data_IF_888480781158
#
_entry.id   IF_888480781158
#
_cell.length_a   1.000
_cell.length_b   1.000
_cell.length_c   1.000
_cell.angle_alpha   90.00
_cell.angle_beta   90.00
_cell.angle_gamma   90.00
#
_symmetry.space_group_name_H-M   'P 1'
#
loop_
_entity.id
_entity.type
_entity.pdbx_description
1 polymer ?
#
# COMPACT_ATOMS: atom_id res chain seq x y z
N UNK A 1 -21.27 -34.97 36.64
CA UNK A 1 -20.43 -35.31 36.59
C UNK A 1 -19.28 -35.10 36.11
N UNK A 2 -17.85 -34.89 37.18
CA UNK A 2 -17.03 -34.51 37.12
C UNK A 2 -16.30 -34.81 35.67
N UNK A 3 -16.17 -33.89 34.27
CA UNK A 3 -15.32 -34.21 32.94
C UNK A 3 -14.20 -34.85 33.58
N UNK A 4 -13.71 -36.33 33.63
CA UNK A 4 -12.24 -36.51 33.98
C UNK A 4 -11.50 -36.67 32.51
N UNK A 5 -10.36 -36.21 33.32
CA UNK A 5 -9.30 -35.97 32.03
C UNK A 5 -9.25 -37.52 30.88
N UNK A 6 -9.35 -38.90 31.22
CA UNK A 6 -9.41 -39.95 30.86
C UNK A 6 -10.63 -39.64 29.73
N UNK A 7 -11.50 -38.86 29.62
CA UNK A 7 -12.73 -38.68 28.91
C UNK A 7 -12.47 -37.70 27.88
N UNK A 8 -11.42 -36.66 28.17
CA UNK A 8 -11.08 -36.41 26.75
C UNK A 8 -9.97 -36.45 26.10
N UNK A 9 -9.28 -37.90 26.32
CA UNK A 9 -7.87 -38.36 25.45
C UNK A 9 -8.68 -38.75 24.22
N UNK A 10 -8.18 -38.12 23.17
CA UNK A 10 -8.35 -38.68 21.29
C UNK A 10 -7.59 -39.80 21.44
N UNK A 11 -8.27 -40.72 20.59
CA UNK A 11 -7.52 -41.59 19.47
C UNK A 11 -6.99 -41.30 18.83
N UNK A 12 -5.48 -41.72 19.07
CA UNK A 12 -4.08 -41.48 18.99
C UNK A 12 -4.39 -42.10 16.91
N UNK A 13 -3.84 -41.02 16.23
CA UNK A 13 -3.61 -41.26 14.98
C UNK A 13 -2.85 -40.68 14.06
N UNK A 14 -1.73 -41.54 13.13
CA UNK A 14 -1.07 -40.91 12.20
C UNK A 14 -1.58 -41.21 10.45
N UNK A 15 -2.19 -39.66 9.87
CA UNK A 15 -3.06 -40.11 8.62
C UNK A 15 -3.97 -41.30 8.28
N UNK A 16 -5.04 -41.07 10.27
CA UNK A 16 -5.91 -42.14 9.95
C UNK A 16 -5.17 -43.41 10.38
N UNK A 17 -4.02 -43.69 10.74
CA UNK A 17 -3.66 -44.91 11.04
C UNK A 17 -3.69 -44.85 12.66
N UNK A 18 -4.51 -45.80 13.12
CA UNK A 18 -4.74 -45.65 15.01
C UNK A 18 -3.28 -46.11 15.15
N UNK A 19 -3.15 -45.64 16.63
CA UNK A 19 -1.77 -46.31 17.88
C UNK A 19 -2.04 -45.63 18.85
N UNK A 20 -1.47 -46.53 20.22
CA UNK A 20 -1.86 -46.41 21.52
C UNK A 20 -0.50 -45.24 21.68
N UNK A 21 -0.99 -44.48 22.90
CA UNK A 21 0.94 -43.50 23.47
C UNK A 21 0.53 -43.70 24.90
N UNK A 22 1.76 -44.29 25.24
CA UNK A 22 2.12 -44.79 26.51
C UNK A 22 2.99 -43.37 27.11
N UNK A 23 3.82 -42.61 26.47
CA UNK A 23 4.41 -41.19 27.07
C UNK A 23 4.29 -40.14 25.82
N UNK A 24 4.00 -38.93 25.63
CA UNK A 24 4.44 -37.72 24.95
C UNK A 24 5.21 -36.63 25.72
N UNK A 25 6.59 -36.54 25.38
CA UNK A 25 6.82 -35.29 25.52
C UNK A 25 7.10 -34.47 24.49
N UNK A 26 7.25 -33.33 25.04
CA UNK A 26 7.46 -32.07 23.97
C UNK A 26 7.52 -30.71 24.76
N UNK A 27 8.74 -30.64 24.25
CA UNK A 27 9.90 -29.39 25.32
C UNK A 27 8.90 -28.05 25.27
N UNK A 28 8.53 -27.64 26.29
CA UNK A 28 8.46 -26.48 25.91
C UNK A 28 9.11 -24.97 26.88
N UNK A 29 9.21 -23.99 26.47
CA UNK A 29 10.21 -22.84 27.02
C UNK A 29 11.02 -21.97 25.99
N UNK A 30 11.41 -20.79 25.89
CA UNK A 30 12.73 -20.07 25.15
C UNK A 30 13.62 -20.20 24.96
N UNK A 31 14.21 -20.36 23.82
CA UNK A 31 15.16 -20.70 23.24
C UNK A 31 16.28 -19.40 23.97
N UNK A 32 17.71 -19.60 24.26
CA UNK A 32 17.97 -18.29 24.90
C UNK A 32 19.69 -18.44 25.36
N UNK A 33 20.14 -18.14 25.40
CA UNK A 33 22.15 -17.96 25.52
C UNK A 33 21.52 -17.46 27.48
N UNK A 34 22.36 -17.81 27.93
CA UNK A 34 22.53 -17.81 29.32
C UNK A 34 24.34 -17.11 29.10
N UNK A 35 24.21 -15.48 29.54
CA UNK A 35 25.24 -14.90 29.52
C UNK A 35 25.90 -14.85 31.23
N UNK A 36 26.97 -15.51 31.60
CA UNK A 36 27.46 -15.43 33.20
C UNK A 36 28.75 -14.64 33.02
N UNK A 37 28.36 -13.32 33.82
CA UNK A 37 29.71 -12.62 33.76
C UNK A 37 30.41 -12.58 34.97
N UNK A 38 32.00 -12.29 35.10
CA UNK A 38 32.67 -12.61 36.24
C UNK A 38 32.36 -11.46 37.28
N UNK A 39 32.57 -11.97 38.49
CA UNK A 39 32.09 -10.91 39.48
C UNK A 39 30.76 -10.41 39.86
N UNK A 40 29.81 -10.59 39.03
CA UNK A 40 28.02 -10.64 38.92
C UNK A 40 27.50 -11.67 39.41
N UNK A 41 26.66 -12.00 40.71
CA UNK A 41 26.44 -13.28 41.27
C UNK A 41 25.23 -13.51 40.24
N UNK A 42 24.12 -12.47 39.67
CA UNK A 42 23.43 -12.68 38.87
C UNK A 42 23.52 -12.95 37.27
N UNK A 43 23.16 -14.32 36.43
CA UNK A 43 23.52 -14.22 35.50
C UNK A 43 22.24 -13.67 34.39
N UNK A 44 22.22 -13.12 33.14
CA UNK A 44 21.38 -12.67 32.53
C UNK A 44 21.23 -13.75 31.31
N UNK A 45 20.02 -14.36 31.32
CA UNK A 45 19.39 -14.91 29.98
C UNK A 45 19.11 -14.55 28.93
N UNK A 46 19.62 -14.23 27.32
CA UNK A 46 18.71 -13.59 26.66
C UNK A 46 17.68 -14.71 25.61
N UNK A 47 16.39 -14.29 25.68
CA UNK A 47 15.51 -15.01 24.51
C UNK A 47 15.47 -14.39 23.28
N UNK A 48 16.11 -15.99 22.64
CA UNK A 48 16.23 -15.86 21.33
C UNK A 48 14.75 -16.47 20.75
N UNK A 49 13.90 -16.59 21.17
CA UNK A 49 12.48 -16.62 20.75
C UNK A 49 12.14 -18.19 21.47
N UNK A 50 11.06 -18.86 20.67
CA UNK A 50 10.13 -19.87 21.32
C UNK A 50 11.25 -21.42 20.69
N UNK A 51 10.88 -22.38 21.88
CA UNK A 51 11.82 -23.39 21.36
C UNK A 51 10.73 -24.25 20.55
N UNK A 52 11.75 -24.95 20.12
CA UNK A 52 10.70 -25.65 18.65
C UNK A 52 10.31 -27.09 19.20
N UNK A 53 8.84 -27.02 18.97
CA UNK A 53 8.12 -27.98 19.77
C UNK A 53 7.69 -29.26 19.06
N UNK A 54 9.13 -29.90 19.23
CA UNK A 54 9.25 -31.46 18.82
C UNK A 54 8.29 -32.45 19.54
N UNK A 55 7.46 -33.21 18.91
CA UNK A 55 6.82 -34.20 19.71
C UNK A 55 7.83 -35.72 19.20
N UNK A 56 7.87 -35.72 20.86
CA UNK A 56 8.85 -37.11 21.02
C UNK A 56 7.44 -38.28 21.76
N UNK A 57 7.04 -38.92 20.91
CA UNK A 57 5.56 -40.06 21.34
C UNK A 57 6.57 -41.18 21.54
N UNK A 58 6.33 -41.62 22.31
CA UNK A 58 6.31 -43.63 22.65
C UNK A 58 5.07 -43.99 22.44
N UNK A 59 4.67 -44.78 21.32
CA UNK A 59 3.32 -45.52 20.90
C UNK A 59 3.49 -46.98 21.08
N UNK A 60 2.37 -47.61 21.01
CA UNK A 60 2.56 -48.73 20.31
C UNK A 60 0.86 -49.12 19.98
N UNK A 61 1.39 -51.08 19.20
CA UNK A 61 0.02 -51.09 19.19
C UNK A 61 0.26 -52.62 19.26
N UNK A 62 -1.25 -53.06 19.56
CA UNK A 62 -1.20 -54.46 20.31
C UNK A 62 -2.87 -55.02 19.73
N UNK A 63 -2.82 -56.35 19.36
CA UNK A 63 -3.51 -56.62 19.02
C UNK A 63 -3.63 -58.08 17.44
N UNK A 64 -4.12 -58.46 17.58
CA UNK A 64 -4.49 -59.90 16.42
C UNK A 64 -3.62 -59.71 15.13
N UNK A 65 -4.33 -57.98 14.98
CA UNK A 65 -3.40 -57.53 13.34
C UNK A 65 -2.43 -56.71 13.78
N UNK A 66 -1.61 -56.78 14.57
CA UNK A 66 -0.58 -55.80 14.82
C UNK A 66 0.48 -55.74 14.04
N UNK A 67 0.93 -56.96 13.11
CA UNK A 67 1.73 -57.06 12.13
C UNK A 67 1.15 -56.47 11.05
N UNK A 68 -0.32 -56.04 10.54
CA UNK A 68 -1.02 -55.33 9.64
C UNK A 68 -0.96 -53.39 9.67
N UNK A 69 -1.37 -53.31 11.00
CA UNK A 69 -1.19 -52.24 11.24
C UNK A 69 0.35 -51.57 11.61
N UNK A 70 1.08 -52.27 11.97
CA UNK A 70 2.23 -51.49 12.00
C UNK A 70 2.63 -51.65 9.94
N UNK A 71 2.68 -52.37 9.72
CA UNK A 71 2.90 -51.84 8.08
C UNK A 71 2.31 -50.58 7.65
N UNK A 72 0.87 -50.49 7.88
CA UNK A 72 0.26 -49.22 7.59
C UNK A 72 0.77 -48.47 8.58
N UNK A 73 1.34 -48.40 9.45
CA UNK A 73 2.00 -47.21 9.95
C UNK A 73 3.10 -46.57 9.74
N UNK A 74 4.42 -48.09 9.23
CA UNK A 74 5.39 -47.60 8.43
C UNK A 74 5.15 -46.93 7.19
N UNK A 75 4.14 -47.56 6.75
CA UNK A 75 4.35 -46.98 5.20
C UNK A 75 3.73 -45.29 5.26
N UNK A 76 2.81 -45.12 6.30
CA UNK A 76 2.41 -43.39 6.63
C UNK A 76 3.66 -42.87 7.21
N UNK A 77 4.04 -42.95 7.50
CA UNK A 77 5.62 -42.48 8.84
C UNK A 77 6.78 -42.24 7.54
N UNK A 78 7.01 -43.19 6.10
CA UNK A 78 7.67 -43.06 5.65
C UNK A 78 7.52 -42.17 4.45
N UNK A 79 6.05 -41.99 4.39
CA UNK A 79 5.31 -40.32 3.42
C UNK A 79 5.61 -39.35 4.22
N UNK A 80 6.01 -39.23 5.08
CA UNK A 80 6.90 -38.40 5.40
C UNK A 80 6.22 -36.93 6.23
N UNK A 81 5.13 -36.45 5.49
CA UNK A 81 4.07 -35.44 6.26
C UNK A 81 2.62 -35.95 6.31
N UNK A 82 1.78 -35.59 7.50
CA UNK A 82 0.48 -35.75 7.43
C UNK A 82 -0.21 -34.83 8.57
N UNK A 83 -1.66 -35.17 9.18
CA UNK A 83 -2.03 -34.90 10.27
C UNK A 83 -1.99 -36.02 11.49
N UNK A 84 -1.37 -35.75 12.76
CA UNK A 84 -0.91 -36.34 13.94
C UNK A 84 -2.43 -35.51 14.44
N UNK A 85 -3.25 -37.09 15.33
CA UNK A 85 -4.49 -36.64 16.27
C UNK A 85 -2.98 -37.33 17.79
N UNK A 86 -2.88 -35.98 18.39
CA UNK A 86 -2.26 -36.31 19.69
C UNK A 86 -3.26 -36.30 20.84
N UNK A 87 -3.20 -37.65 21.29
CA UNK A 87 -4.25 -37.53 22.66
C UNK A 87 -4.60 -36.90 23.44
N UNK A 88 -3.58 -35.58 23.99
CA UNK A 88 -4.00 -34.81 24.93
C UNK A 88 -3.96 -33.27 24.19
N UNK A 89 -3.21 -33.03 22.67
CA UNK A 89 -3.19 -31.79 22.12
C UNK A 89 -3.63 -31.52 20.95
N UNK A 90 -4.95 -32.50 20.67
CA UNK A 90 -5.40 -32.58 19.61
C UNK A 90 -5.19 -32.80 18.18
N UNK A 91 -5.59 -32.55 17.17
CA UNK A 91 -5.39 -32.40 15.59
C UNK A 91 -4.12 -31.47 15.31
N UNK A 92 -2.80 -31.84 14.59
CA UNK A 92 -1.79 -31.04 14.15
C UNK A 92 -1.36 -31.58 12.98
N UNK A 93 -0.90 -30.55 11.89
CA UNK A 93 0.54 -30.73 10.56
C UNK A 93 1.53 -31.15 11.44
N UNK A 94 1.95 -32.40 10.79
CA UNK A 94 3.30 -32.55 11.58
C UNK A 94 4.36 -33.15 10.32
N UNK A 95 5.67 -33.05 10.04
CA UNK A 95 6.73 -33.74 9.69
C UNK A 95 7.12 -34.83 10.17
N UNK A 96 7.47 -36.14 10.01
CA UNK A 96 8.10 -37.51 10.04
C UNK A 96 9.41 -37.38 10.34
N UNK A 97 9.92 -37.46 12.14
CA UNK A 97 11.30 -37.25 12.22
C UNK A 97 11.72 -38.62 12.23
N UNK A 98 12.85 -38.58 12.88
CA UNK A 98 13.49 -40.73 13.30
C UNK A 98 12.55 -40.86 14.12
N UNK A 99 12.17 -42.16 13.07
CA UNK A 99 11.69 -42.91 13.95
C UNK A 99 11.86 -44.56 14.16
N UNK A 100 11.81 -44.93 15.19
CA UNK A 100 12.34 -46.39 15.82
C UNK A 100 11.39 -47.16 16.00
N UNK A 101 11.24 -48.31 15.20
CA UNK A 101 10.71 -49.67 15.69
C UNK A 101 11.61 -50.51 16.78
N UNK A 102 11.02 -50.90 17.56
CA UNK A 102 11.24 -52.05 18.57
C UNK A 102 10.40 -53.21 18.65
N UNK A 103 10.83 -54.14 18.49
CA UNK A 103 10.07 -55.62 18.66
C UNK A 103 11.16 -56.85 19.13
N UNK A 104 10.97 -57.35 20.77
CA UNK A 104 10.98 -58.49 21.07
C UNK A 104 10.49 -59.82 20.73
N UNK A 105 11.10 -60.92 20.38
CA UNK A 105 10.50 -61.91 20.55
C UNK A 105 9.52 -62.58 21.73
N UNK A 106 9.83 -61.87 22.79
CA UNK A 106 9.47 -62.13 23.90
C UNK A 106 7.88 -61.55 23.94
N UNK A 107 7.72 -60.12 23.36
CA UNK A 107 6.55 -59.61 23.25
C UNK A 107 5.15 -59.86 22.46
N UNK A 108 4.94 -61.03 22.12
CA UNK A 108 3.70 -61.53 22.06
C UNK A 108 2.61 -60.69 21.40
N UNK A 109 2.78 -59.87 20.50
CA UNK A 109 1.88 -59.51 19.64
C UNK A 109 2.15 -57.33 19.97
N UNK A 110 3.04 -57.14 20.56
CA UNK A 110 3.24 -55.58 20.75
C UNK A 110 4.10 -55.28 19.83
N UNK A 111 4.20 -54.09 19.36
CA UNK A 111 4.98 -52.94 18.91
C UNK A 111 5.08 -52.08 19.42
N UNK A 112 6.31 -51.63 19.48
CA UNK A 112 6.80 -50.27 20.09
C UNK A 112 7.32 -49.30 19.30
N UNK A 113 6.86 -48.16 18.99
CA UNK A 113 7.64 -47.05 18.10
C UNK A 113 8.04 -46.15 19.13
N UNK A 114 8.92 -45.24 18.68
CA UNK A 114 9.13 -44.14 19.20
C UNK A 114 9.53 -42.75 17.87
N UNK A 115 8.54 -41.77 18.19
CA UNK A 115 7.96 -41.22 16.83
C UNK A 115 8.72 -40.09 17.27
N UNK A 116 9.44 -39.17 16.87
CA UNK A 116 9.65 -37.74 16.69
C UNK A 116 8.81 -37.08 16.25
N UNK A 117 7.65 -36.00 15.86
CA UNK A 117 7.48 -35.03 15.12
C UNK A 117 7.69 -33.69 14.81
N UNK A 118 7.62 -33.03 13.80
CA UNK A 118 8.11 -31.63 13.88
C UNK A 118 6.95 -31.01 13.36
N UNK A 119 6.43 -29.71 14.08
CA UNK A 119 5.76 -28.67 13.41
C UNK A 119 5.67 -28.77 12.14
N UNK A 120 4.83 -28.55 11.05
CA UNK A 120 4.56 -27.97 9.62
C UNK A 120 4.13 -26.99 9.74
N UNK A 121 5.33 -25.89 9.78
CA UNK A 121 4.78 -24.74 9.69
C UNK A 121 5.29 -24.70 8.62
N UNK A 122 4.17 -23.66 7.27
CA UNK A 122 4.39 -23.97 5.86
C UNK A 122 5.69 -22.24 5.64
N UNK A 123 6.35 -22.44 5.55
CA UNK A 123 7.45 -21.52 5.15
C UNK A 123 6.72 -20.35 4.72
N UNK A 124 6.55 -18.72 5.43
CA UNK A 124 6.37 -17.67 5.33
C UNK A 124 7.32 -17.55 4.12
N UNK A 125 7.01 -17.25 2.66
CA UNK A 125 8.18 -16.91 2.24
C UNK A 125 7.46 -15.12 1.63
N UNK A 126 8.29 -14.69 1.11
CA UNK A 126 7.91 -12.99 0.68
C UNK A 126 6.83 -13.36 -0.39
N UNK A 127 5.57 -12.72 -0.36
CA UNK A 127 4.64 -12.67 -1.40
C UNK A 127 5.62 -11.46 -2.08
N UNK A 128 5.21 -11.55 -3.61
CA UNK A 128 5.28 -9.99 -4.48
C UNK A 128 4.10 -9.38 -3.86
N UNK A 129 4.29 -8.11 -3.91
CA UNK A 129 3.56 -7.09 -3.93
C UNK A 129 3.74 -6.20 -5.22
N UNK A 130 2.21 -6.24 -5.27
CA UNK A 130 2.39 -5.19 -6.92
C UNK A 130 3.07 -3.71 -6.30
N UNK A 131 3.94 -3.21 -7.03
CA UNK A 131 4.16 -2.04 -7.11
C UNK A 131 3.56 -0.72 -7.74
N UNK A 132 2.01 -0.18 -7.26
CA UNK A 132 0.92 0.51 -7.69
C UNK A 132 1.79 1.63 -8.65
N UNK A 133 3.00 2.33 -7.95
CA UNK A 133 3.07 3.63 -8.05
C UNK A 133 3.83 2.87 -9.80
N UNK A 134 4.32 2.63 -9.87
CA UNK A 134 4.70 1.86 -11.21
C UNK A 134 4.38 1.85 -12.29
N UNK A 135 2.83 1.28 -11.70
CA UNK A 135 1.84 0.93 -12.80
C UNK A 135 1.12 2.53 -13.15
N UNK A 136 1.00 3.25 -12.50
CA UNK A 136 0.89 4.75 -12.50
C UNK A 136 1.58 5.35 -13.47
N UNK A 137 3.14 4.79 -13.62
CA UNK A 137 3.52 5.80 -14.30
C UNK A 137 4.05 5.10 -15.73
N UNK A 138 4.01 3.51 -15.55
CA UNK A 138 3.09 3.37 -16.95
C UNK A 138 1.95 3.44 -18.02
N UNK A 139 1.13 3.71 -16.62
CA UNK A 139 0.02 4.01 -17.67
C UNK A 139 -0.29 5.92 -17.75
N UNK A 140 1.05 6.20 -17.24
CA UNK A 140 0.39 7.47 -17.33
C UNK A 140 1.80 7.95 -19.17
N UNK A 141 2.51 7.07 -18.99
CA UNK A 141 3.54 7.35 -20.04
C UNK A 141 2.70 6.59 -21.63
N UNK A 142 1.93 5.31 -21.43
CA UNK A 142 1.01 4.96 -22.34
C UNK A 142 0.04 5.96 -22.73
N UNK A 143 -0.38 6.84 -21.95
CA UNK A 143 -1.30 7.91 -21.73
C UNK A 143 -1.01 9.11 -22.96
N UNK A 144 0.73 9.47 -22.04
CA UNK A 144 1.27 10.44 -23.38
C UNK A 144 1.61 10.17 -24.47
N UNK A 145 2.24 8.72 -25.25
CA UNK A 145 2.16 8.47 -26.14
C UNK A 145 1.05 8.76 -27.32
N UNK A 146 -0.25 8.09 -26.26
CA UNK A 146 -0.95 8.12 -26.84
C UNK A 146 -1.76 9.70 -27.20
N UNK A 147 -1.79 10.84 -26.27
CA UNK A 147 -1.74 12.02 -26.59
C UNK A 147 -1.37 12.79 -27.60
N UNK A 148 0.22 12.43 -27.60
CA UNK A 148 1.24 12.79 -28.76
C UNK A 148 0.91 12.25 -30.31
N UNK A 149 0.42 10.87 -30.31
CA UNK A 149 0.06 10.35 -31.95
C UNK A 149 -1.56 11.03 -32.23
N UNK A 150 -1.79 11.41 -31.33
CA UNK A 150 -3.94 11.87 -31.41
C UNK A 150 -3.51 13.44 -31.85
N UNK A 151 -2.20 13.79 -31.19
CA UNK A 151 -2.60 15.34 -31.53
C UNK A 151 -1.84 15.43 -33.01
N UNK A 152 -0.80 14.60 -33.11
CA UNK A 152 0.21 14.63 -34.71
C UNK A 152 -1.02 14.45 -35.99
N UNK A 153 -1.65 13.33 -35.36
CA UNK A 153 -3.32 12.86 -36.79
C UNK A 153 -3.81 14.30 -36.79
N UNK A 154 -4.58 14.46 -35.88
CA UNK A 154 -5.59 15.63 -35.84
C UNK A 154 -4.91 16.76 -36.97
N UNK A 155 -3.31 17.51 -36.55
CA UNK A 155 -2.60 18.47 -36.97
C UNK A 155 -2.37 18.34 -38.15
N UNK A 156 -1.97 16.90 -38.41
CA UNK A 156 -2.11 16.34 -40.33
C UNK A 156 -3.04 16.47 -40.80
N UNK A 157 -4.16 16.30 -40.53
CA UNK A 157 -5.93 16.68 -41.06
C UNK A 157 -5.95 17.84 -41.65
N UNK A 158 -5.54 19.04 -40.81
CA UNK A 158 -5.89 20.69 -40.74
C UNK A 158 -5.13 21.13 -41.88
N UNK A 159 -5.86 22.17 -42.75
CA UNK A 159 -5.15 22.76 -43.66
C UNK A 159 -4.61 23.88 -43.17
N UNK A 160 -3.29 23.99 -42.74
CA UNK A 160 -2.33 25.04 -41.87
C UNK A 160 -2.76 26.74 -42.62
N UNK A 161 -3.35 26.70 -43.84
CA UNK A 161 -3.11 27.91 -44.62
C UNK A 161 -4.77 28.56 -44.39
N UNK A 162 -5.55 27.69 -43.78
CA UNK A 162 -6.83 27.85 -43.61
C UNK A 162 -6.79 28.39 -42.05
N UNK A 163 -5.86 28.35 -41.32
CA UNK A 163 -5.88 28.62 -39.70
C UNK A 163 -5.87 30.21 -39.58
N UNK A 164 -6.83 30.95 -39.25
CA UNK A 164 -7.03 32.15 -38.60
C UNK A 164 -6.54 32.25 -37.37
N UNK A 165 -5.55 33.18 -37.56
CA UNK A 165 -4.39 33.46 -36.34
C UNK A 165 -5.40 34.16 -35.07
N UNK A 166 -5.83 35.16 -35.36
CA UNK A 166 -6.76 35.84 -34.62
C UNK A 166 -7.79 35.11 -34.02
N UNK A 167 -8.29 33.85 -34.61
CA UNK A 167 -9.64 33.08 -33.98
C UNK A 167 -8.40 32.66 -32.94
N UNK A 168 -7.69 31.52 -33.41
CA UNK A 168 -6.87 30.64 -32.93
C UNK A 168 -5.97 31.42 -31.47
N UNK A 169 -5.67 32.52 -31.38
CA UNK A 169 -5.47 33.09 -30.45
C UNK A 169 -6.51 33.36 -29.51
N UNK A 170 -7.82 33.68 -29.65
CA UNK A 170 -8.84 33.69 -28.90
C UNK A 170 -9.41 32.30 -28.23
N UNK A 171 -9.00 31.38 -29.42
CA UNK A 171 -9.52 29.73 -28.88
C UNK A 171 -8.59 29.41 -27.65
N UNK A 172 -7.43 30.06 -28.22
CA UNK A 172 -5.96 29.23 -27.04
C UNK A 172 -5.92 29.92 -25.83
N UNK A 173 -6.56 31.14 -25.18
CA UNK A 173 -6.15 32.15 -24.13
C UNK A 173 -6.39 31.42 -22.62
N UNK A 174 -7.38 30.57 -22.58
CA UNK A 174 -7.47 29.93 -21.60
C UNK A 174 -6.72 28.65 -21.59
N UNK A 175 -6.45 27.96 -22.37
CA UNK A 175 -4.98 26.67 -22.67
C UNK A 175 -4.07 27.46 -22.18
N UNK A 176 -3.49 28.88 -22.92
CA UNK A 176 -2.08 29.05 -22.25
C UNK A 176 -2.11 29.87 -20.91
N UNK A 177 -3.43 30.44 -20.50
CA UNK A 177 -3.42 30.77 -18.75
C UNK A 177 -2.89 29.24 -17.90
N UNK A 178 -3.43 27.99 -18.58
CA UNK A 178 -3.05 26.90 -17.91
C UNK A 178 -1.79 26.38 -17.96
N UNK A 179 -1.00 26.65 -19.16
CA UNK A 179 0.32 26.55 -19.58
C UNK A 179 0.96 27.76 -18.83
N UNK A 180 0.89 28.87 -18.25
CA UNK A 180 1.82 29.71 -17.98
C UNK A 180 1.86 29.69 -16.17
N UNK A 181 0.75 28.71 -15.46
CA UNK A 181 1.12 27.95 -14.50
C UNK A 181 1.54 27.09 -14.09
N UNK A 182 0.84 26.22 -14.88
CA UNK A 182 1.37 24.68 -14.61
C UNK A 182 2.72 24.47 -15.41
N UNK A 183 3.07 24.34 -16.62
CA UNK A 183 3.80 24.12 -17.28
C UNK A 183 4.79 25.58 -17.87
N UNK A 184 5.55 26.28 -16.35
CA UNK A 184 6.60 26.85 -16.56
C UNK A 184 7.89 27.09 -17.04
N UNK A 185 8.28 25.56 -17.61
CA UNK A 185 9.35 25.55 -18.36
C UNK A 185 9.00 26.13 -20.10
N UNK A 186 7.75 25.90 -20.66
CA UNK A 186 6.97 26.01 -21.66
C UNK A 186 7.26 27.28 -21.82
N UNK A 187 6.75 28.26 -21.48
CA UNK A 187 6.82 29.61 -21.33
C UNK A 187 8.37 30.10 -21.43
N UNK A 188 8.80 29.92 -20.64
CA UNK A 188 10.70 29.87 -21.05
C UNK A 188 11.00 29.98 -22.66
N UNK A 189 10.41 28.46 -23.14
CA UNK A 189 10.70 28.44 -24.25
C UNK A 189 9.54 29.37 -25.71
N UNK A 190 8.41 29.75 -24.86
CA UNK A 190 7.77 30.43 -26.25
C UNK A 190 7.29 31.67 -25.72
N UNK A 191 7.74 32.08 -24.56
CA UNK A 191 7.42 33.35 -23.94
C UNK A 191 5.85 34.25 -24.19
N UNK A 192 5.20 33.76 -24.91
CA UNK A 192 3.78 34.54 -25.33
C UNK A 192 2.90 33.58 -26.45
N UNK A 193 1.80 34.24 -25.79
CA UNK A 193 0.49 33.26 -26.59
C UNK A 193 0.89 33.84 -28.23
N UNK A 194 1.41 34.46 -28.63
CA UNK A 194 1.54 34.53 -30.15
C UNK A 194 2.43 33.87 -30.42
N UNK A 195 3.72 33.80 -30.22
CA UNK A 195 4.87 32.71 -30.49
C UNK A 195 4.27 31.26 -30.31
N UNK A 196 3.21 30.74 -29.34
CA UNK A 196 2.56 29.68 -29.26
C UNK A 196 1.68 29.52 -30.45
N UNK A 197 1.15 30.48 -30.73
CA UNK A 197 0.15 30.08 -31.92
C UNK A 197 0.76 30.41 -33.33
N UNK A 198 1.59 30.56 -33.48
CA UNK A 198 2.69 30.33 -34.40
C UNK A 198 3.01 29.28 -34.25
N UNK A 199 3.64 28.53 -33.53
CA UNK A 199 4.22 27.22 -32.96
C UNK A 199 3.35 26.66 -33.82
N UNK A 200 2.10 26.58 -33.39
CA UNK A 200 0.60 25.50 -33.65
C UNK A 200 0.56 25.53 -35.42
N UNK A 201 0.65 26.88 -36.13
CA UNK A 201 0.59 27.23 -36.97
C UNK A 201 1.61 26.43 -38.18
N UNK A 202 2.55 26.95 -37.97
CA UNK A 202 4.27 26.31 -38.55
C UNK A 202 4.61 25.15 -38.27
N UNK A 203 4.75 24.37 -37.17
CA UNK A 203 5.63 23.20 -36.55
C UNK A 203 4.77 22.76 -35.97
N UNK A 204 3.39 22.16 -36.07
CA UNK A 204 2.95 21.95 -34.57
C UNK A 204 3.51 20.83 -33.76
N UNK A 205 4.62 19.74 -34.88
CA UNK A 205 5.02 18.48 -34.35
C UNK A 205 6.23 19.21 -33.23
N UNK A 206 6.69 20.08 -33.04
CA UNK A 206 7.72 20.60 -32.19
C UNK A 206 7.04 20.79 -30.95
N UNK A 207 6.07 21.28 -30.94
CA UNK A 207 4.93 21.09 -29.33
C UNK A 207 4.88 19.95 -28.53
N UNK A 208 4.47 19.02 -29.58
CA UNK A 208 3.94 17.93 -29.29
C UNK A 208 5.71 17.32 -28.27
N UNK A 209 6.55 17.65 -28.67
CA UNK A 209 7.80 17.10 -28.34
C UNK A 209 8.30 17.86 -27.06
N UNK A 210 8.12 19.27 -27.11
CA UNK A 210 8.83 20.10 -25.85
C UNK A 210 7.76 19.35 -25.00
N UNK A 211 6.20 18.95 -25.03
CA UNK A 211 5.33 18.54 -23.81
C UNK A 211 5.86 17.19 -23.57
N UNK A 212 6.19 16.12 -24.18
CA UNK A 212 7.09 15.06 -23.96
C UNK A 212 7.98 14.71 -23.05
N UNK A 213 9.58 15.74 -23.66
CA UNK A 213 10.24 16.18 -23.09
C UNK A 213 10.24 16.55 -21.36
N UNK A 214 9.53 17.80 -21.58
CA UNK A 214 9.27 18.05 -20.32
C UNK A 214 8.91 17.02 -19.02
N UNK A 215 7.47 16.09 -19.40
CA UNK A 215 7.46 15.34 -19.08
C UNK A 215 8.16 13.71 -18.37
N UNK A 216 9.26 13.76 -19.47
CA UNK A 216 10.17 12.71 -18.77
C UNK A 216 11.05 12.61 -17.48
N UNK A 217 11.38 14.34 -16.97
CA UNK A 217 12.23 14.75 -16.17
C UNK A 217 11.50 14.70 -14.49
N UNK A 218 10.52 14.75 -14.73
CA UNK A 218 9.40 14.73 -13.79
C UNK A 218 9.59 13.88 -12.26
N UNK A 219 10.61 14.23 -11.34
CA UNK A 219 11.27 13.71 -10.22
C UNK A 219 10.33 13.71 -9.05
N UNK A 220 9.48 13.68 -8.75
CA UNK A 220 8.19 13.61 -7.86
C UNK A 220 8.31 12.88 -6.31
N UNK A 221 9.74 11.92 -6.35
CA UNK A 221 10.17 11.50 -4.99
C UNK A 221 10.75 12.56 -4.35
N UNK A 222 11.28 13.47 -4.69
CA UNK A 222 12.30 14.74 -4.05
C UNK A 222 11.50 15.78 -3.72
N UNK A 223 10.39 16.03 -4.01
CA UNK A 223 9.16 17.20 -3.67
C UNK A 223 8.58 16.57 -2.69
N UNK A 224 8.32 15.13 -2.75
CA UNK A 224 6.96 14.11 -1.49
C UNK A 224 8.01 14.82 -0.09
N UNK A 225 9.20 14.62 -0.17
CA UNK A 225 9.92 14.86 0.96
C UNK A 225 10.45 15.95 1.14
N UNK A 226 10.11 17.01 0.52
CA UNK A 226 9.78 18.71 1.01
C UNK A 226 8.06 19.05 1.36
N UNK A 227 7.75 18.25 0.99
CA UNK A 227 6.49 19.22 0.90
C UNK A 227 5.43 18.38 1.49
N UNK A 228 5.29 16.93 1.93
CA UNK A 228 4.31 16.15 2.60
C UNK A 228 3.51 15.62 1.89
N UNK A 229 2.35 15.18 2.36
CA UNK A 229 1.11 14.79 2.00
C UNK A 229 -0.29 16.00 1.51
N UNK A 230 -0.31 16.83 3.00
CA UNK A 230 -1.33 17.82 3.07
C UNK A 230 -0.96 18.89 1.76
N UNK A 231 0.14 19.33 1.33
CA UNK A 231 0.57 20.25 0.50
C UNK A 231 0.45 19.65 -0.85
N UNK A 232 1.10 18.20 -1.32
CA UNK A 232 0.68 17.57 -2.34
C UNK A 232 -0.07 17.07 -3.23
N UNK A 233 -1.01 16.93 -2.19
CA UNK A 233 -2.90 16.93 -2.34
C UNK A 233 -3.64 18.36 -2.60
N UNK A 234 -2.74 19.29 -1.69
CA UNK A 234 -4.01 20.79 -2.32
C UNK A 234 -3.11 20.72 -3.53
N UNK A 235 -1.73 20.81 -3.95
CA UNK A 235 -1.24 20.86 -5.00
C UNK A 235 -1.71 20.49 -5.82
N UNK A 236 -2.15 18.95 -6.18
CA UNK A 236 -2.65 17.95 -7.07
C UNK A 236 -4.16 18.49 -7.16
N UNK A 237 -4.90 18.81 -6.14
CA UNK A 237 -6.29 19.47 -6.49
C UNK A 237 -6.42 20.48 -7.37
N UNK A 238 -5.61 21.44 -6.94
CA UNK A 238 -5.73 22.70 -7.34
C UNK A 238 -5.22 22.64 -9.23
N UNK A 239 -4.40 21.50 -9.73
CA UNK A 239 -3.99 21.71 -10.78
C UNK A 239 -5.29 19.98 -11.29
N UNK A 240 -6.11 19.12 -10.38
CA UNK A 240 -7.20 18.62 -11.37
C UNK A 240 -8.26 20.19 -11.71
N UNK A 241 -8.62 20.92 -11.27
CA UNK A 241 -9.36 22.18 -11.00
C UNK A 241 -8.95 22.75 -12.54
N UNK A 242 -7.79 22.96 -12.64
CA UNK A 242 -7.02 23.44 -13.52
C UNK A 242 -7.46 22.41 -15.64
N UNK A 243 -7.16 21.67 -15.06
CA UNK A 243 -7.36 20.65 -15.65
C UNK A 243 -9.03 20.44 -16.33
N UNK A 244 -9.70 20.76 -15.69
CA UNK A 244 -11.53 21.49 -15.83
C UNK A 244 -11.62 22.26 -16.39
N UNK A 245 -10.98 22.97 -16.48
CA UNK A 245 -11.31 24.62 -17.12
C UNK A 245 -10.66 24.18 -18.52
N UNK A 246 -9.85 23.15 -18.77
CA UNK A 246 -9.64 23.39 -20.33
C UNK A 246 -10.85 23.02 -20.79
N UNK A 247 -11.57 23.48 -21.55
CA UNK A 247 -12.96 23.27 -22.41
C UNK A 247 -12.42 23.15 -23.71
N UNK A 248 -13.17 22.26 -24.69
CA UNK A 248 -12.66 22.63 -26.43
C UNK A 248 -13.43 24.15 -26.35
N UNK A 249 -12.60 24.58 -27.21
CA UNK A 249 -12.68 26.29 -27.82
C UNK A 249 -14.07 26.31 -28.40
N UNK A 250 -14.68 27.27 -27.74
CA UNK A 250 -16.26 27.50 -27.96
C UNK A 250 -15.93 28.96 -29.45
N UNK A 251 -15.40 28.32 -30.98
CA UNK A 251 -14.88 28.81 -31.90
C UNK A 251 -16.29 29.33 -32.83
N UNK A 252 -16.87 30.50 -32.98
CA UNK A 252 -18.03 29.79 -34.28
C UNK A 252 -17.77 29.96 -35.51
N UNK A 253 -16.66 30.28 -36.08
CA UNK A 253 -15.82 30.17 -37.35
C UNK A 253 -14.73 29.93 -37.62
N UNK A 254 -14.74 28.88 -38.93
CA UNK A 254 -13.37 28.39 -39.26
C UNK A 254 -13.06 27.11 -38.74
N UNK A 255 -13.12 26.17 -39.53
CA UNK A 255 -13.28 24.90 -38.97
C UNK A 255 -12.02 24.28 -38.66
N UNK A 256 -11.08 24.47 -39.63
CA UNK A 256 -9.22 24.06 -39.18
C UNK A 256 -8.85 24.76 -38.01
N UNK A 257 -9.02 26.15 -38.09
CA UNK A 257 -9.07 27.22 -36.58
C UNK A 257 -9.41 26.45 -35.76
N UNK A 258 -10.74 25.64 -35.37
CA UNK A 258 -11.31 25.05 -34.82
C UNK A 258 -10.77 23.81 -34.06
N UNK A 259 -10.53 22.86 -35.13
CA UNK A 259 -10.04 21.84 -34.74
C UNK A 259 -8.45 22.00 -34.78
N UNK A 260 -7.37 23.19 -34.58
CA UNK A 260 -5.85 23.58 -34.25
C UNK A 260 -6.27 23.46 -33.15
N UNK A 261 -7.18 24.72 -32.43
CA UNK A 261 -7.30 25.21 -31.48
C UNK A 261 -7.90 23.92 -30.13
N UNK A 262 -9.14 23.01 -30.60
CA UNK A 262 -9.19 21.55 -30.19
C UNK A 262 -8.24 20.82 -30.03
N UNK A 263 -7.13 20.80 -30.76
CA UNK A 263 -6.40 19.69 -30.97
C UNK A 263 -4.59 20.18 -29.49
N UNK A 264 -4.61 21.73 -29.81
CA UNK A 264 -3.90 22.00 -28.62
C UNK A 264 -4.09 21.76 -27.50
N UNK A 265 -5.63 22.36 -27.01
CA UNK A 265 -6.61 22.10 -26.11
C UNK A 265 -6.68 20.50 -25.24
N UNK A 266 -6.90 19.50 -26.02
CA UNK A 266 -6.90 18.23 -25.84
C UNK A 266 -5.22 17.47 -25.44
N UNK A 267 -4.43 18.15 -26.29
CA UNK A 267 -3.37 17.86 -25.64
C UNK A 267 -2.42 18.34 -24.65
N UNK A 268 -2.59 19.80 -24.07
CA UNK A 268 -2.62 20.50 -22.39
C UNK A 268 -3.43 19.44 -21.57
N UNK A 269 -5.03 19.70 -21.55
CA UNK A 269 -5.14 18.60 -20.61
C UNK A 269 -4.79 17.50 -20.77
N UNK A 270 -4.26 16.70 -21.85
CA UNK A 270 -3.41 14.99 -21.56
C UNK A 270 -2.30 15.06 -21.20
N UNK A 271 -1.50 16.09 -20.96
CA UNK A 271 -0.08 16.18 -20.42
C UNK A 271 -0.72 16.83 -18.85
N UNK A 272 -1.49 17.72 -18.30
CA UNK A 272 -1.78 17.83 -17.43
C UNK A 272 -2.06 16.61 -16.22
N UNK A 273 -3.03 15.68 -17.26
CA UNK A 273 -3.50 14.41 -16.53
C UNK A 273 -2.13 13.77 -16.47
N UNK A 274 -1.08 13.46 -17.40
CA UNK A 274 -0.08 12.79 -17.27
C UNK A 274 0.97 13.51 -15.64
N UNK A 275 0.97 14.56 -15.62
CA UNK A 275 1.66 15.38 -14.78
C UNK A 275 1.30 15.37 -13.37
N UNK A 276 -0.21 14.93 -13.36
CA UNK A 276 -0.93 14.94 -11.97
C UNK A 276 -0.50 13.41 -11.93
N UNK A 277 -0.47 12.47 -12.90
CA UNK A 277 -0.54 10.93 -12.81
C UNK A 277 1.12 10.93 -11.89
N UNK A 278 1.77 11.27 -12.55
CA UNK A 278 3.33 11.24 -11.99
C UNK A 278 3.40 12.06 -10.54
N UNK A 279 2.85 13.02 -10.50
CA UNK A 279 2.39 13.51 -8.77
C UNK A 279 2.03 12.68 -8.37
N UNK A 280 0.44 12.04 -8.59
CA UNK A 280 -0.04 11.28 -7.17
C UNK A 280 1.09 9.86 -7.17
N UNK A 281 1.66 9.27 -8.42
CA UNK A 281 2.51 8.38 -7.97
C UNK A 281 3.69 8.52 -7.35
N UNK A 282 3.45 9.63 -7.26
CA UNK A 282 4.78 9.70 -5.80
C UNK A 282 4.30 10.21 -4.22
N UNK A 283 2.95 9.78 -4.17
CA UNK A 283 2.94 9.90 -2.45
C UNK A 283 2.75 8.39 -2.32
N UNK A 284 3.83 8.08 -1.06
CA UNK A 284 3.93 6.90 -1.01
C UNK A 284 3.01 6.04 -0.50
N UNK A 285 2.94 4.92 -0.35
CA UNK A 285 1.69 4.26 0.74
C UNK A 285 2.56 3.78 2.05
N UNK A 286 1.88 5.08 3.10
CA UNK A 286 2.61 4.78 4.19
C UNK A 286 2.91 3.32 5.56
N UNK A 287 4.19 3.26 5.69
CA UNK A 287 3.79 1.70 6.47
C UNK A 287 2.86 1.84 7.92
N UNK A 288 2.22 0.93 8.47
CA UNK A 288 1.22 1.50 9.78
C UNK A 288 1.42 1.60 10.75
N UNK A 289 1.70 2.72 11.62
CA UNK A 289 2.29 2.89 12.39
C UNK A 289 2.30 2.16 13.41
N UNK A 290 3.56 1.03 13.84
CA UNK A 290 3.97 0.33 15.35
C UNK A 290 3.62 1.15 16.16
N UNK A 291 1.92 0.77 17.07
CA UNK A 291 1.92 1.11 18.11
C UNK A 291 3.34 1.08 19.01
N UNK A 292 3.88 2.61 20.13
CA UNK A 292 4.90 2.40 20.49
C UNK A 292 4.90 1.41 22.01
N UNK A 293 5.41 0.17 22.20
CA UNK A 293 4.95 -0.83 23.31
C UNK A 293 5.41 0.15 24.45
N UNK A 294 6.24 1.08 24.62
CA UNK A 294 7.19 1.35 25.89
C UNK A 294 6.86 2.92 25.45
N UNK A 295 6.70 4.09 25.96
CA UNK A 295 6.84 5.62 26.34
C UNK A 295 7.66 5.49 26.31
N UNK A 296 8.71 6.64 25.54
CA UNK A 296 10.61 7.01 26.55
C UNK A 296 10.27 8.18 27.55
N UNK A 297 11.09 7.74 28.57
CA UNK A 297 11.45 8.69 29.59
C UNK A 297 10.92 9.97 28.91
N UNK A 298 10.85 11.15 29.61
CA UNK A 298 10.47 12.60 29.42
C UNK A 298 11.82 13.31 29.24
N UNK A 299 12.98 12.92 29.90
CA UNK A 299 14.21 13.55 29.78
C UNK A 299 15.27 12.70 28.72
N UNK A 300 14.44 11.67 27.76
CA UNK A 300 14.96 11.23 26.38
C UNK A 300 13.85 12.46 25.75
N UNK A 301 12.67 12.53 25.83
CA UNK A 301 11.62 13.15 24.77
C UNK A 301 12.56 14.49 24.66
N UNK A 302 13.01 15.40 25.92
CA UNK A 302 13.74 16.22 25.80
C UNK A 302 14.79 16.61 24.96
N UNK A 303 15.97 15.49 25.00
CA UNK A 303 17.04 15.44 24.04
C UNK A 303 16.47 14.90 22.81
N UNK A 304 15.48 14.28 22.46
CA UNK A 304 15.03 13.25 21.26
C UNK A 304 13.84 13.72 20.91
N UNK A 305 12.97 14.27 20.63
CA UNK A 305 11.69 14.64 20.19
C UNK A 305 10.63 13.34 19.68
N UNK A 306 10.22 12.40 19.77
CA UNK A 306 9.36 11.40 19.48
C UNK A 306 8.83 11.69 18.05
N UNK A 307 9.75 11.91 16.74
CA UNK A 307 9.25 12.08 15.10
C UNK A 307 8.40 10.66 15.12
N UNK A 308 7.18 10.73 14.75
CA UNK A 308 6.06 10.16 13.92
C UNK A 308 5.90 10.49 12.63
N UNK A 309 6.60 9.32 11.69
CA UNK A 309 5.86 9.30 10.40
C UNK A 309 4.76 9.87 10.03
N UNK A 310 4.62 11.10 8.83
CA UNK A 310 3.67 11.40 8.27
C UNK A 310 2.68 10.81 7.85
N UNK A 311 1.25 10.73 8.01
CA UNK A 311 0.30 9.69 7.39
C UNK A 311 -0.81 10.79 6.66
N UNK A 312 -1.18 10.35 5.45
CA UNK A 312 -2.17 10.39 4.83
C UNK A 312 -3.59 10.89 5.51
N UNK A 313 -4.23 11.51 5.51
CA UNK A 313 -5.72 11.73 5.75
C UNK A 313 -6.58 11.21 4.31
N UNK A 314 -7.14 9.69 4.88
CA UNK A 314 -7.26 8.66 3.64
C UNK A 314 -9.08 9.53 3.32
N UNK A 315 -9.97 10.61 3.44
CA UNK A 315 -10.89 10.74 3.23
C UNK A 315 -10.50 12.25 1.95
N UNK A 316 -9.03 12.66 2.40
CA UNK A 316 -8.43 13.51 0.86
C UNK A 316 -8.33 13.05 0.26
N UNK A 317 -7.38 12.00 0.59
CA UNK A 317 -6.84 11.26 -0.74
C UNK A 317 -8.14 10.45 -1.32
N UNK A 318 -9.32 10.02 -0.68
CA UNK A 318 -10.35 9.71 -1.27
C UNK A 318 -10.92 10.50 -2.09
N UNK A 319 -11.15 11.83 -1.20
CA UNK A 319 -11.91 12.88 -2.57
C UNK A 319 -10.97 13.22 -3.75
N UNK A 320 -10.07 13.03 -3.88
CA UNK A 320 -8.90 13.54 -4.56
C UNK A 320 -9.32 12.63 -5.73
N UNK A 321 -9.33 11.13 -5.40
CA UNK A 321 -9.21 9.72 -6.25
C UNK A 321 -10.90 10.15 -7.21
N UNK A 322 -11.82 10.35 -6.18
CA UNK A 322 -12.98 10.73 -6.94
C UNK A 322 -13.09 11.60 -7.89
N UNK A 323 -12.23 13.30 -7.50
CA UNK A 323 -12.49 14.24 -8.09
C UNK A 323 -11.57 13.70 -10.16
N UNK A 324 -9.81 12.97 -9.79
CA UNK A 324 -9.41 12.88 -10.67
C UNK A 324 -10.39 11.21 -11.86
N UNK A 325 -11.18 10.61 -10.97
CA UNK A 325 -12.29 9.62 -11.69
C UNK A 325 -13.40 10.27 -12.37
N UNK A 326 -13.71 11.31 -11.94
CA UNK A 326 -14.37 12.23 -13.03
C UNK A 326 -14.14 13.18 -14.17
N UNK A 327 -12.71 13.78 -13.88
CA UNK A 327 -11.79 14.04 -14.57
C UNK A 327 -11.32 13.64 -15.87
N UNK A 328 -10.91 12.66 -15.92
CA UNK A 328 -10.63 11.37 -16.72
C UNK A 328 -12.42 10.76 -16.87
N UNK A 329 -12.99 10.45 -16.83
CA UNK A 329 -14.07 9.89 -17.46
C UNK A 329 -15.02 11.20 -18.70
N UNK A 330 -14.81 12.62 -18.06
CA UNK A 330 -15.06 13.65 -19.17
C UNK A 330 -13.89 13.34 -20.06
N UNK A 331 -12.99 13.03 -19.98
CA UNK A 331 -11.77 13.02 -21.01
C UNK A 331 -12.06 12.00 -22.46
N UNK A 332 -12.21 10.99 -21.42
CA UNK A 332 -12.64 9.54 -22.34
C UNK A 332 -13.80 9.55 -22.88
N UNK A 333 -14.90 10.81 -22.78
CA UNK A 333 -16.46 10.76 -23.13
C UNK A 333 -16.22 11.25 -24.74
N UNK A 334 -14.20 11.91 -25.01
CA UNK A 334 -14.58 12.92 -25.95
C UNK A 334 -13.77 12.24 -26.96
N UNK A 335 -13.09 10.88 -26.29
CA UNK A 335 -11.90 10.50 -27.09
C UNK A 335 -11.96 9.34 -28.23
N UNK A 336 -11.16 9.52 -28.73
CA UNK A 336 -10.95 8.03 -29.81
C UNK A 336 -10.66 6.55 -29.23
N UNK A 337 -11.27 5.45 -30.33
CA UNK A 337 -11.15 4.34 -28.94
C UNK A 337 -9.41 3.87 -28.36
N UNK A 338 -8.75 4.32 -29.28
CA UNK A 338 -7.17 4.17 -28.81
C UNK A 338 -6.88 4.86 -27.48
N UNK A 339 -6.62 6.11 -27.88
CA UNK A 339 -6.94 7.25 -26.75
C UNK A 339 -8.02 6.69 -25.48
N UNK A 340 -8.86 6.18 -25.18
CA UNK A 340 -10.50 6.31 -24.67
C UNK A 340 -9.24 4.73 -23.69
N UNK A 341 -8.77 4.05 -24.54
CA UNK A 341 -8.17 2.73 -23.55
C UNK A 341 -7.31 3.18 -22.67
N UNK A 342 -6.45 4.28 -23.42
CA UNK A 342 -4.72 4.83 -22.72
C UNK A 342 -5.91 5.80 -21.33
N UNK A 343 -6.85 6.69 -21.29
CA UNK A 343 -7.45 7.12 -20.61
C UNK A 343 -7.94 6.24 -19.68
N UNK A 344 -8.87 5.25 -19.80
CA UNK A 344 -9.09 4.37 -18.94
C UNK A 344 -8.30 3.45 -18.08
N UNK A 345 -7.11 3.10 -18.54
CA UNK A 345 -6.07 2.44 -17.78
C UNK A 345 -5.75 3.45 -16.93
N UNK A 346 -5.21 4.11 -17.02
CA UNK A 346 -4.88 5.46 -16.33
C UNK A 346 -5.62 5.41 -15.10
N UNK A 347 -6.94 5.75 -15.15
CA UNK A 347 -8.05 5.91 -14.27
C UNK A 347 -7.97 4.97 -13.24
N UNK A 348 -7.62 3.59 -13.75
CA UNK A 348 -7.99 1.96 -12.85
C UNK A 348 -6.80 2.11 -11.92
N UNK A 349 -5.43 2.35 -12.72
CA UNK A 349 -4.38 2.45 -12.02
C UNK A 349 -3.89 3.47 -11.15
N UNK A 350 -4.55 4.72 -11.35
CA UNK A 350 -4.71 5.84 -10.27
C UNK A 350 -5.65 5.76 -9.18
N UNK A 351 -6.90 4.94 -9.11
CA UNK A 351 -8.11 4.26 -8.42
C UNK A 351 -7.27 3.55 -7.81
N UNK A 352 -6.73 2.65 -8.38
CA UNK A 352 -5.51 1.22 -7.28
C UNK A 352 -4.36 2.22 -6.44
N UNK A 353 -3.22 3.11 -7.08
CA UNK A 353 -2.87 3.60 -6.12
C UNK A 353 -3.43 4.71 -5.10
N UNK A 354 -4.24 5.36 -5.23
CA UNK A 354 -4.73 6.12 -4.03
C UNK A 354 -5.60 5.26 -3.24
N UNK A 355 -6.58 3.93 -3.66
CA UNK A 355 -6.77 3.33 -2.88
C UNK A 355 -5.99 2.57 -1.52
N UNK A 356 -4.84 2.42 -2.19
CA UNK A 356 -3.66 2.13 -1.35
C UNK A 356 -2.64 2.89 -0.17
N UNK A 357 -2.85 3.66 -0.98
CA UNK A 357 -2.21 5.15 -0.02
C UNK A 357 -3.47 6.05 0.65
N UNK A 358 -4.87 5.43 0.60
CA UNK A 358 -6.08 6.20 1.15
C UNK A 358 -5.91 4.87 2.53
N UNK A 359 -5.68 3.09 2.32
CA UNK A 359 -5.62 2.59 3.35
C UNK A 359 -4.47 2.52 4.18
N UNK A 360 -3.80 3.09 4.02
CA UNK A 360 -2.51 3.40 4.98
C UNK A 360 -2.73 5.06 5.85
N UNK A 361 -3.82 5.65 5.38
CA UNK A 361 -4.15 7.10 5.69
C UNK A 361 -4.93 6.73 6.99
N UNK A 362 -5.03 8.16 8.08
CA UNK A 362 -5.54 8.13 8.42
C UNK A 362 -7.52 8.91 8.43
N UNK A 363 -8.24 7.98 9.26
CA UNK A 363 -9.46 8.75 9.17
C UNK A 363 -10.45 9.56 9.96
N UNK A 364 -10.60 10.51 9.55
CA UNK A 364 -10.62 11.83 10.82
C UNK A 364 -12.36 11.79 11.54
N UNK A 365 -12.25 12.21 12.65
CA UNK A 365 -13.59 12.82 13.05
C UNK A 365 -13.49 13.48 14.07
N UNK A 366 -14.81 14.85 13.85
CA UNK A 366 -15.01 16.01 14.63
C UNK A 366 -15.13 15.49 15.99
N UNK A 367 -14.83 16.59 16.93
CA UNK A 367 -14.66 16.77 18.22
C UNK A 367 -14.95 17.68 18.59
N UNK A 368 -15.93 18.20 19.59
CA UNK A 368 -15.97 20.01 19.86
C UNK A 368 -15.83 19.58 21.65
N UNK A 369 -14.86 20.16 22.13
CA UNK A 369 -14.78 19.86 23.50
C UNK A 369 -15.59 20.76 24.20
N UNK A 370 -16.22 20.56 25.57
CA UNK A 370 -17.07 21.38 26.18
C UNK A 370 -16.17 22.75 26.81
N UNK A 371 -14.96 22.48 26.83
CA UNK A 371 -14.64 23.82 27.68
C UNK A 371 -13.19 23.94 26.95
N UNK A 372 -12.29 24.96 27.04
CA UNK A 372 -10.74 25.10 26.79
C UNK A 372 -9.84 24.06 27.33
N UNK A 373 -9.47 23.80 26.76
CA UNK A 373 -8.59 22.45 27.13
C UNK A 373 -6.77 22.51 26.57
N UNK A 374 -5.83 21.97 27.16
CA UNK A 374 -4.19 21.52 26.62
C UNK A 374 -4.89 20.52 25.30
N UNK A 375 -4.10 20.75 24.49
CA UNK A 375 -3.79 20.02 23.03
C UNK A 375 -3.35 18.48 23.58
N UNK A 376 -2.53 18.38 24.69
CA UNK A 376 -1.87 17.26 25.12
C UNK A 376 -2.69 16.30 26.16
N UNK A 377 -3.50 17.62 26.82
CA UNK A 377 -4.83 16.73 27.82
C UNK A 377 -5.87 15.93 26.47
N UNK A 378 -6.00 16.38 25.50
CA UNK A 378 -6.38 15.84 24.60
C UNK A 378 -6.69 14.77 23.62
N UNK A 379 -4.70 14.80 23.35
CA UNK A 379 -4.15 13.95 22.62
C UNK A 379 -4.50 12.87 23.67
N UNK A 380 -4.00 12.93 24.75
CA UNK A 380 -4.21 11.75 25.98
C UNK A 380 -5.32 10.92 26.07
N UNK A 381 -6.49 11.75 26.50
CA UNK A 381 -7.76 11.61 26.59
C UNK A 381 -8.39 10.47 25.67
N UNK A 382 -7.73 11.19 24.23
CA UNK A 382 -8.30 10.07 22.63
C UNK A 382 -7.61 8.86 22.43
N UNK A 383 -6.27 9.03 22.77
CA UNK A 383 -5.30 7.86 21.71
C UNK A 383 -4.57 7.00 23.27
N UNK A 384 -4.67 7.49 24.50
CA UNK A 384 -3.75 7.34 25.61
C UNK A 384 -2.37 7.82 25.22
N UNK A 385 -1.95 8.08 24.69
CA UNK A 385 -0.66 8.58 24.13
C UNK A 385 -0.52 10.21 23.91
N UNK A 386 -0.03 10.87 24.71
CA UNK A 386 0.46 12.34 25.11
C UNK A 386 1.88 12.64 23.52
N UNK A 387 2.01 11.92 23.18
CA UNK A 387 3.29 11.64 22.00
C UNK A 387 2.13 12.40 20.75
N UNK A 388 1.45 12.37 21.04
CA UNK A 388 0.54 12.69 19.48
C UNK A 388 0.14 14.22 19.65
N UNK A 389 0.78 14.61 20.66
CA UNK A 389 -0.45 16.07 20.78
C UNK A 389 0.07 16.74 19.92
N UNK A 390 1.37 16.81 18.67
CA UNK A 390 1.87 17.56 17.29
C UNK A 390 1.19 17.19 16.64
N UNK A 391 0.12 16.37 15.93
CA UNK A 391 -1.29 15.94 15.39
C UNK A 391 -2.08 16.57 15.61
N UNK A 392 -2.24 16.47 16.79
CA UNK A 392 -3.76 17.69 16.68
C UNK A 392 -3.59 18.87 16.62
N UNK A 393 -2.52 19.73 17.01
CA UNK A 393 -2.19 21.07 17.02
C UNK A 393 -1.93 21.57 15.16
N UNK A 394 -0.90 20.35 14.71
CA UNK A 394 -0.49 20.53 13.32
C UNK A 394 -2.04 20.36 12.30
N UNK A 395 -2.77 19.71 12.63
CA UNK A 395 -4.45 19.18 11.90
C UNK A 395 -5.09 20.47 11.61
N UNK A 396 -5.23 20.47 13.11
CA UNK A 396 -6.33 21.74 13.53
C UNK A 396 -5.45 22.96 13.76
N UNK A 397 -4.80 23.33 12.85
CA UNK A 397 -3.65 24.94 13.01
C UNK A 397 -3.71 25.91 14.44
N UNK A 398 -3.51 25.06 15.02
CA UNK A 398 -3.87 25.20 16.55
C UNK A 398 -2.64 26.33 16.64
N UNK A 399 -3.04 27.94 17.02
CA UNK A 399 -2.17 28.79 17.56
C UNK A 399 -1.22 28.89 19.08
N UNK A 400 -2.26 28.37 20.03
CA UNK A 400 -1.75 27.99 21.55
C UNK A 400 -2.35 26.62 21.75
N UNK A 401 -1.47 25.86 21.51
CA UNK A 401 -1.76 24.21 21.97
C UNK A 401 -1.82 23.89 23.46
N UNK A 402 -1.72 24.85 24.65
CA UNK A 402 -2.50 24.80 25.58
C UNK A 402 -3.89 25.44 25.97
N UNK A 403 -4.21 25.69 24.97
CA UNK A 403 -5.75 26.33 24.68
C UNK A 403 -6.31 25.96 23.97
N UNK A 404 -7.02 25.15 23.31
CA UNK A 404 -7.99 24.16 22.58
C UNK A 404 -9.14 24.96 22.60
N UNK A 405 -9.77 25.69 21.89
CA UNK A 405 -10.91 26.37 21.69
C UNK A 405 -12.27 25.42 22.14
N UNK A 406 -13.44 25.66 22.48
CA UNK A 406 -14.60 24.62 22.55
C UNK A 406 -15.01 24.86 21.07
N UNK A 407 -14.46 24.58 20.17
CA UNK A 407 -14.46 24.58 18.84
C UNK A 407 -14.41 22.89 18.18
N UNK A 408 -14.60 23.18 16.58
CA UNK A 408 -14.96 21.39 16.38
C UNK A 408 -13.20 21.54 15.62
N UNK A 409 -12.70 20.45 16.12
CA UNK A 409 -11.63 19.66 15.87
C UNK A 409 -11.55 18.04 15.29
N UNK A 410 -10.80 18.29 14.34
CA UNK A 410 -10.19 17.41 13.84
C UNK A 410 -9.45 16.58 14.27
N UNK A 411 -9.78 15.06 14.42
CA UNK A 411 -8.98 14.30 15.23
C UNK A 411 -8.53 13.07 14.42
N UNK A 412 -7.66 11.99 14.96
CA UNK A 412 -7.81 10.75 14.54
C UNK A 412 -8.35 9.58 14.77
N UNK A 413 -9.50 9.12 13.97
CA UNK A 413 -10.04 7.79 14.36
C UNK A 413 -9.37 6.40 14.71
N UNK A 414 -9.49 5.64 15.52
CA UNK A 414 -8.42 4.67 16.09
C UNK A 414 -9.31 3.51 14.90
#
# INVERSE_FOLDING_TARGET
>A
MADNWRDRLLPASFRGVPFWVDQAKTPVGQKGQLHEYPQRDQPFFEGLGQQAKIHDLTAFIVGADCLEQRDRLLKALEEGSGELVHPWLGRMQVKVGECEMTQSRQDGGLVTFSLKFYPDQPLRFPSAVVNTQQQVLVASDTLLGSAVLRFEFATNLIKQARIGVDTLRKGLTEVYAVIEHEFKPLIEFYGDLNTLVKAVKEIPKELSTEFKGLLEDVRGLKDFARTGYRQMLADISQQVEAARRIDAPKLTTGKDTTAAAEAVANLVQDALLVQIARLVSALPVATPVVKLKNTPPLAQQASRPVQRLEVPVADDVLALRDQLNELIWQAALKADPMHYQALNSLRQQLQGHLNAVASSGVRLVSLSPKSSMPALVLAYQRFADATRVGEVVQRNRVAHPGFLPPADLQIARE
#
